data_IF_832288210756
#
_entry.id   IF_832288210756
#
_cell.length_a   1.000
_cell.length_b   1.000
_cell.length_c   1.000
_cell.angle_alpha   90.00
_cell.angle_beta   90.00
_cell.angle_gamma   90.00
#
_symmetry.space_group_name_H-M   'P 1'
#
loop_
_entity.id
_entity.type
_entity.pdbx_description
1 polymer ?
#
# COMPACT_ATOMS: atom_id res chain seq x y z
N UNK A 1 11.73 -2.26 3.99
CA UNK A 1 10.45 -2.71 3.39
C UNK A 1 9.56 -1.61 3.02
N UNK A 2 8.70 -1.74 2.29
CA UNK A 2 7.36 -0.68 1.90
C UNK A 2 6.54 -1.60 1.44
N UNK A 3 5.14 -1.12 2.32
CA UNK A 3 3.96 -1.90 2.27
C UNK A 3 3.58 -0.40 1.23
N UNK A 4 3.05 -1.21 0.07
CA UNK A 4 2.26 -0.25 -0.63
C UNK A 4 0.46 -0.49 -1.08
N UNK A 5 -0.29 0.02 0.16
CA UNK A 5 -1.64 -0.51 -0.71
C UNK A 5 -2.54 0.84 -1.56
N UNK A 6 -2.82 0.29 -2.57
CA UNK A 6 -3.75 0.83 -3.32
C UNK A 6 -5.34 0.48 -3.26
N UNK A 7 -5.93 2.03 -3.44
CA UNK A 7 -7.00 1.93 -2.60
C UNK A 7 -7.73 3.58 -3.65
N UNK A 8 -8.91 3.30 -3.39
CA UNK A 8 -9.89 4.38 -3.71
C UNK A 8 -10.82 4.48 -2.17
N UNK A 9 -11.38 5.71 -2.36
CA UNK A 9 -11.92 5.65 -0.90
C UNK A 9 -13.51 5.75 -1.24
N UNK A 10 -13.91 4.98 -2.46
CA UNK A 10 -15.36 4.79 -2.90
C UNK A 10 -14.99 3.42 -3.29
N UNK A 11 -14.42 2.99 -2.82
CA UNK A 11 -14.35 1.28 -3.15
C UNK A 11 -14.65 0.14 -1.78
N UNK A 12 -15.72 -0.37 -2.13
CA UNK A 12 -15.93 -0.76 -0.71
C UNK A 12 -15.05 -2.04 -0.49
N UNK A 13 -14.18 -2.75 -0.69
CA UNK A 13 -13.19 -3.36 -0.31
C UNK A 13 -12.17 -2.74 0.12
N UNK A 14 -12.04 -1.45 -0.34
CA UNK A 14 -10.73 -0.91 -0.11
C UNK A 14 -10.97 0.05 1.54
N UNK A 15 -12.75 0.55 1.55
CA UNK A 15 -13.01 1.20 3.27
C UNK A 15 -13.20 -0.39 4.03
N UNK A 16 -13.95 -1.37 3.77
CA UNK A 16 -14.18 -2.49 4.60
C UNK A 16 -12.79 -3.22 4.97
N UNK A 17 -12.08 -3.59 4.08
CA UNK A 17 -10.91 -4.20 4.60
C UNK A 17 -9.14 -3.75 3.85
N UNK A 18 -8.87 -3.08 3.06
CA UNK A 18 -7.58 -2.76 2.95
C UNK A 18 -7.30 -1.47 3.48
N UNK A 19 -7.56 -0.44 3.85
CA UNK A 19 -7.94 0.49 4.83
C UNK A 19 -7.47 0.17 6.49
N UNK A 20 -8.87 -0.46 6.94
CA UNK A 20 -8.40 -0.94 8.37
C UNK A 20 -7.18 -2.68 8.79
N UNK A 21 -6.75 -2.86 7.72
CA UNK A 21 -5.74 -3.32 7.92
C UNK A 21 -4.28 -3.11 7.17
N UNK A 22 -4.54 -1.64 6.49
CA UNK A 22 -2.93 -0.86 6.70
C UNK A 22 -2.82 -0.40 8.03
N UNK A 23 -3.79 0.27 8.29
CA UNK A 23 -3.89 1.07 9.78
C UNK A 23 -3.94 -0.06 10.62
N UNK A 24 -3.99 -1.48 10.77
CA UNK A 24 -3.44 -2.14 11.50
C UNK A 24 -1.99 -2.06 11.65
N UNK A 25 -1.41 -2.76 9.99
CA UNK A 25 -0.20 -2.49 9.79
C UNK A 25 0.90 -1.84 10.20
N UNK A 26 0.53 -0.04 10.32
CA UNK A 26 1.08 1.37 10.49
C UNK A 26 1.57 0.70 12.11
N UNK A 27 0.13 0.19 12.80
CA UNK A 27 0.42 0.43 14.02
C UNK A 27 1.18 -1.16 15.02
N UNK A 28 1.16 -1.90 14.27
CA UNK A 28 2.09 -3.12 14.68
C UNK A 28 3.16 -3.11 14.47
N UNK A 29 3.22 -2.53 13.51
CA UNK A 29 4.90 -2.40 12.70
C UNK A 29 5.31 -1.25 13.06
N UNK A 30 5.22 -0.20 13.59
CA UNK A 30 5.73 0.79 14.17
C UNK A 30 7.14 0.65 14.50
N UNK A 31 7.71 0.16 15.18
CA UNK A 31 9.04 -0.02 15.34
C UNK A 31 9.61 -0.63 14.85
N UNK A 32 9.37 -1.48 13.64
CA UNK A 32 10.05 -2.07 12.66
C UNK A 32 10.27 -1.93 11.60
N UNK A 33 10.97 -1.90 10.73
CA UNK A 33 11.80 -1.31 9.32
C UNK A 33 10.77 -1.35 8.15
N UNK A 34 9.62 -1.00 8.19
CA UNK A 34 8.38 -1.12 7.21
C UNK A 34 7.70 0.31 7.49
N UNK A 35 8.27 0.53 5.84
CA UNK A 35 7.41 2.08 5.69
C UNK A 35 6.21 1.88 5.21
N UNK A 36 5.11 2.63 5.46
CA UNK A 36 3.88 2.33 4.62
C UNK A 36 3.65 3.50 3.92
N UNK A 37 3.38 3.74 2.09
CA UNK A 37 2.92 4.63 1.97
C UNK A 37 1.36 4.09 1.18
N UNK A 38 0.45 4.66 1.53
CA UNK A 38 -0.69 4.36 0.58
C UNK A 38 -0.51 5.09 -1.10
N UNK A 39 -1.58 4.00 -2.09
CA UNK A 39 -1.37 4.99 -2.93
C UNK A 39 -3.20 5.00 -3.41
N UNK A 40 -3.42 6.52 -3.88
CA UNK A 40 -4.83 7.06 -3.89
C UNK A 40 -4.74 6.28 -5.45
N UNK A 41 -5.35 4.96 -6.17
CA UNK A 41 -5.47 4.60 -7.25
C UNK A 41 -6.45 4.67 -7.89
N UNK A 42 -7.16 6.42 -8.68
CA UNK A 42 -8.42 6.55 -9.06
C UNK A 42 -8.81 6.04 -10.53
N UNK A 43 -9.04 4.91 -11.16
CA UNK A 43 -9.75 4.34 -12.31
C UNK A 43 -10.77 4.68 -12.30
N UNK A 44 -11.98 5.20 -11.08
CA UNK A 44 -13.38 5.15 -11.74
C UNK A 44 -13.95 6.67 -11.02
N UNK A 45 -14.99 7.19 -10.99
CA UNK A 45 -15.64 7.90 -10.32
C UNK A 45 -14.67 9.16 -10.12
N UNK A 46 -14.00 9.74 -11.32
CA UNK A 46 -12.84 10.97 -11.32
C UNK A 46 -13.21 12.04 -10.56
N UNK A 47 -14.39 12.28 -11.11
CA UNK A 47 -15.04 13.75 -10.40
C UNK A 47 -15.41 14.06 -9.23
N UNK A 48 -15.51 12.64 -8.25
CA UNK A 48 -15.47 12.42 -6.81
C UNK A 48 -14.50 12.28 -5.92
N UNK A 49 -13.02 11.90 -6.53
CA UNK A 49 -12.43 11.56 -6.11
C UNK A 49 -10.71 11.63 -6.30
N UNK A 50 -10.94 13.26 -6.06
CA UNK A 50 -9.35 14.39 -6.17
C UNK A 50 -9.33 14.43 -5.00
N UNK A 51 -7.86 15.49 -5.28
CA UNK A 51 -7.08 15.72 -3.73
C UNK A 51 -7.79 15.82 -2.24
N UNK A 52 -8.77 17.36 -3.03
CA UNK A 52 -9.63 17.72 -1.84
C UNK A 52 -10.71 16.84 -1.14
N UNK A 53 -11.14 15.84 -1.73
CA UNK A 53 -12.00 14.88 -0.89
C UNK A 53 -11.13 13.89 -0.02
N UNK A 54 -10.12 13.34 -0.96
CA UNK A 54 -9.24 12.32 -0.24
C UNK A 54 -8.86 13.31 0.89
N UNK A 55 -8.40 14.22 0.88
CA UNK A 55 -7.46 14.84 2.45
C UNK A 55 -8.37 14.63 3.44
N UNK A 56 -9.66 14.88 2.96
CA UNK A 56 -11.13 14.78 3.98
C UNK A 56 -11.52 13.53 4.43
N UNK A 57 -11.15 12.48 3.84
CA UNK A 57 -11.74 10.88 3.89
C UNK A 57 -10.31 10.52 4.65
N UNK A 58 -8.69 10.38 4.63
CA UNK A 58 -7.76 10.12 5.48
C UNK A 58 -8.18 11.04 6.33
N UNK A 59 -8.64 12.11 7.02
CA UNK A 59 -8.79 12.82 8.82
C UNK A 59 -10.05 12.13 8.93
N UNK A 60 -11.00 11.72 8.37
CA UNK A 60 -12.00 10.90 9.18
C UNK A 60 -12.07 9.75 9.69
N UNK A 61 -10.96 9.14 8.53
CA UNK A 61 -10.82 7.56 8.87
C UNK A 61 -9.20 7.22 9.79
N UNK A 62 -8.69 8.21 9.99
CA UNK A 62 -7.66 8.62 11.06
C UNK A 62 -6.53 7.84 10.19
N UNK A 63 -5.63 8.08 9.13
CA UNK A 63 -4.94 7.47 8.11
C UNK A 63 -3.48 8.35 8.45
N UNK A 64 -2.54 7.75 9.05
CA UNK A 64 -1.19 8.26 9.89
C UNK A 64 -0.15 8.13 8.76
N UNK A 65 -0.21 7.50 7.95
CA UNK A 65 0.71 7.22 7.01
C UNK A 65 0.76 8.00 5.88
N UNK A 66 1.33 8.18 5.10
CA UNK A 66 1.28 9.04 3.64
C UNK A 66 0.66 8.29 2.78
N UNK A 67 -0.29 8.93 2.35
CA UNK A 67 -0.76 8.40 0.66
C UNK A 67 -0.52 9.64 -0.38
N UNK A 68 -0.04 8.84 -1.21
CA UNK A 68 0.33 9.70 -2.68
C UNK A 68 -0.60 9.31 -3.72
N UNK A 69 -1.03 10.59 -4.35
CA UNK A 69 -2.08 10.47 -5.64
C UNK A 69 -1.20 9.93 -6.80
N UNK A 70 -1.91 8.71 -7.63
CA UNK A 70 -1.20 8.77 -8.47
C UNK A 70 -1.43 9.62 -9.84
N UNK A 71 -0.41 9.37 -10.67
CA UNK A 71 -0.74 10.24 -12.02
C UNK A 71 -1.87 9.45 -12.61
N UNK A 72 -2.25 10.35 -13.16
CA UNK A 72 -3.29 9.68 -14.33
C UNK A 72 -3.19 9.40 -15.53
N UNK A 73 -3.59 8.50 -15.89
CA UNK A 73 -3.36 7.66 -17.20
C UNK A 73 -2.98 8.48 -18.53
N UNK A 74 -2.36 8.17 -19.30
CA UNK A 74 -1.51 8.52 -20.19
C UNK A 74 -2.71 9.13 -21.54
N UNK A 75 -2.53 10.33 -22.23
CA UNK A 75 -3.45 10.69 -22.94
C UNK A 75 -4.70 10.36 -22.89
N UNK A 76 -5.13 10.54 -21.73
CA UNK A 76 -6.15 10.89 -21.35
C UNK A 76 -7.25 8.97 -21.08
N UNK A 77 -6.78 8.29 -20.99
CA UNK A 77 -6.34 6.88 -20.22
C UNK A 77 -7.22 7.42 -19.21
N UNK A 78 -7.88 6.24 -18.27
CA UNK A 78 -9.14 6.37 -17.06
C UNK A 78 -8.12 5.28 -15.96
N UNK A 79 -6.97 4.75 -16.54
CA UNK A 79 -6.20 3.69 -16.07
C UNK A 79 -4.77 4.49 -15.26
N UNK A 80 -4.19 4.74 -13.86
CA UNK A 80 -3.82 5.70 -13.86
C UNK A 80 -2.22 4.71 -13.57
N UNK A 81 -1.01 5.60 -14.25
CA UNK A 81 0.30 5.01 -14.46
C UNK A 81 0.77 3.95 -13.62
N UNK A 82 0.71 3.65 -12.33
CA UNK A 82 1.50 3.17 -11.10
C UNK A 82 0.81 1.88 -11.55
N UNK A 83 -0.60 2.24 -11.45
CA UNK A 83 -1.77 0.44 -11.97
C UNK A 83 -1.22 0.05 -12.81
N UNK A 84 -0.66 0.51 -13.99
CA UNK A 84 -0.30 0.15 -15.45
C UNK A 84 0.90 -1.14 -14.86
N UNK A 85 1.91 0.43 -14.37
CA UNK A 85 3.42 -0.28 -14.46
C UNK A 85 3.04 -1.60 -13.50
N UNK A 86 2.22 -1.56 -12.62
CA UNK A 86 2.70 -2.65 -11.40
C UNK A 86 1.43 -3.83 -11.92
N UNK A 87 0.41 -3.70 -13.07
CA UNK A 87 -0.33 -4.65 -13.40
C UNK A 87 -1.30 -4.87 -12.60
N UNK A 88 -1.47 -3.98 -11.82
CA UNK A 88 -2.83 -4.20 -11.02
C UNK A 88 -3.90 -4.51 -11.26
N UNK A 89 -5.00 -5.82 -10.91
CA UNK A 89 -6.22 -5.73 -11.67
C UNK A 89 -7.45 -4.89 -10.84
N UNK A 90 -6.94 -3.80 -9.90
CA UNK A 90 -8.24 -3.20 -9.31
C UNK A 90 -7.20 -3.39 -7.69
N UNK A 91 -8.82 -2.35 -6.98
CA UNK A 91 -8.37 -2.14 -5.72
C UNK A 91 -9.44 -2.80 -4.57
N UNK A 92 -9.18 -2.97 -3.39
CA UNK A 92 -7.89 -3.44 -3.38
C UNK A 92 -6.56 -4.18 -3.74
N UNK A 93 -5.28 -3.24 -3.95
CA UNK A 93 -4.54 -3.94 -4.03
C UNK A 93 -3.08 -3.78 -3.37
N UNK A 94 -2.67 -4.46 -2.90
CA UNK A 94 -1.43 -4.72 -1.49
C UNK A 94 -0.20 -4.87 -2.32
N UNK A 95 1.31 -3.89 -2.13
CA UNK A 95 2.25 -4.42 -2.76
C UNK A 95 3.05 -4.24 -1.52
N UNK A 96 3.98 -5.41 -1.61
CA UNK A 96 5.31 -5.39 -0.70
C UNK A 96 6.63 -5.55 -1.60
N UNK A 97 7.29 -4.59 -1.60
CA UNK A 97 8.40 -4.18 -1.70
C UNK A 97 9.79 -4.57 -0.94
N UNK A 98 10.76 -4.96 -1.10
CA UNK A 98 12.21 -5.72 -0.50
C UNK A 98 12.95 -4.05 -0.07
N UNK A 99 14.33 -4.06 0.44
CA UNK A 99 14.37 -2.79 0.90
C UNK A 99 15.51 -2.50 -0.48
N UNK A 100 15.85 -3.16 -1.31
CA UNK A 100 16.63 -3.19 -2.17
C UNK A 100 15.60 -2.82 -3.67
N UNK A 101 14.24 -2.69 -3.35
CA UNK A 101 13.13 -2.29 -4.11
C UNK A 101 12.87 -2.78 -5.29
N UNK A 102 12.56 -4.66 -4.60
CA UNK A 102 12.20 -5.60 -5.60
C UNK A 102 10.61 -5.63 -5.23
N UNK A 103 9.64 -6.17 -6.23
CA UNK A 103 8.81 -6.55 -5.73
C UNK A 103 8.35 -7.50 -5.14
N UNK A 104 8.15 -8.18 -3.98
CA UNK A 104 8.02 -9.44 -3.73
C UNK A 104 6.50 -9.97 -3.04
N UNK A 105 5.75 -9.39 -3.17
CA UNK A 105 4.19 -10.08 -3.45
C UNK A 105 2.98 -8.74 -3.76
N UNK A 106 2.37 -9.16 -4.48
CA UNK A 106 0.97 -8.15 -4.97
C UNK A 106 -0.04 -9.60 -4.76
N UNK A 107 -0.88 -8.58 -4.00
CA UNK A 107 -2.51 -9.49 -3.74
C UNK A 107 -3.06 -8.48 -4.20
N UNK A 108 -4.08 -8.68 -5.39
CA UNK A 108 -5.56 -8.32 -5.20
C UNK A 108 -6.54 -8.50 -4.45
N UNK A 109 -7.53 -7.78 -3.76
CA UNK A 109 -8.50 -7.96 -2.82
C UNK A 109 -8.12 -8.36 -1.24
N UNK A 110 -8.92 -9.25 -0.86
CA UNK A 110 -8.31 -9.38 0.84
C UNK A 110 -7.35 -10.07 0.65
N UNK A 111 -5.88 -9.65 1.56
CA UNK A 111 -5.03 -10.23 2.12
C UNK A 111 -5.43 -10.68 3.11
N UNK A 112 -5.37 -11.70 3.49
CA UNK A 112 -5.83 -12.34 4.63
C UNK A 112 -4.68 -12.32 5.88
N UNK A 113 -5.03 -11.81 7.15
CA UNK A 113 -4.39 -11.15 7.69
C UNK A 113 -3.17 -12.07 8.68
N UNK A 114 -3.87 -13.56 8.91
CA UNK A 114 -2.33 -13.96 8.93
C UNK A 114 -1.23 -14.26 8.37
N UNK A 115 -1.74 -14.02 6.91
CA UNK A 115 -0.89 -14.29 5.34
C UNK A 115 -0.08 -12.93 5.13
N UNK A 116 -0.64 -11.60 5.71
CA UNK A 116 0.20 -10.12 5.54
C UNK A 116 1.15 -10.56 7.05
N UNK A 117 0.69 -11.30 8.02
CA UNK A 117 1.34 -10.99 9.11
C UNK A 117 2.95 -12.01 8.94
N UNK A 118 2.79 -12.60 8.67
CA UNK A 118 3.81 -14.08 8.09
C UNK A 118 4.37 -13.44 6.89
N UNK A 119 4.26 -12.88 5.70
CA UNK A 119 5.03 -12.22 4.92
C UNK A 119 5.93 -11.11 5.41
N UNK A 120 5.07 -10.06 6.36
CA UNK A 120 5.75 -8.92 6.57
C UNK A 120 6.60 -9.38 7.76
N UNK A 121 6.21 -10.30 8.47
CA UNK A 121 7.52 -10.98 9.59
C UNK A 121 8.89 -11.55 9.06
N UNK A 122 8.31 -12.30 7.83
CA UNK A 122 9.42 -12.76 7.43
C UNK A 122 10.32 -11.83 6.68
N UNK A 123 10.04 -10.64 5.80
CA UNK A 123 11.04 -9.83 5.43
C UNK A 123 11.19 -8.62 6.45
N UNK A 124 11.18 -8.91 7.59
CA UNK A 124 11.55 -7.87 8.96
C UNK A 124 13.00 -8.88 9.45
N UNK A 125 12.74 -10.48 9.01
CA UNK A 125 13.44 -11.16 10.21
C UNK A 125 15.04 -11.24 8.71
N UNK A 126 14.50 -11.12 7.45
CA UNK A 126 15.44 -11.09 6.35
C UNK A 126 16.43 -9.70 6.50
N UNK A 127 15.53 -8.31 6.71
CA UNK A 127 16.51 -7.23 7.04
C UNK A 127 17.50 -7.62 7.81
N UNK A 128 16.79 -7.73 9.24
CA UNK A 128 17.66 -7.86 10.54
C UNK A 128 18.84 -8.40 9.83
N UNK A 129 18.60 -9.86 9.49
CA UNK A 129 19.97 -10.94 9.40
C UNK A 129 21.07 -10.00 8.09
N UNK A 130 20.33 -9.48 7.40
CA UNK A 130 21.32 -8.45 6.41
C UNK A 130 22.30 -7.77 6.81
N UNK A 131 21.58 -6.91 7.85
CA UNK A 131 22.55 -5.69 8.82
C UNK A 131 23.31 -6.73 9.55
N UNK A 132 23.20 -7.53 10.32
CA UNK A 132 23.99 -8.64 10.85
C UNK A 132 24.97 -9.16 10.56
N UNK A 133 24.75 -9.65 9.36
CA UNK A 133 25.99 -10.40 7.73
C UNK A 133 26.95 -8.90 7.83
N UNK A 134 26.77 -7.20 7.36
CA UNK A 134 27.38 -6.34 6.70
C UNK A 134 27.57 -6.13 8.48
N UNK A 135 27.85 -6.18 9.58
CA UNK A 135 28.49 -5.88 10.79
C UNK A 135 29.19 -6.40 11.21
N UNK A 136 29.32 -7.46 10.89
CA UNK A 136 30.33 -8.92 11.30
C UNK A 136 31.95 -8.69 11.34
N UNK A 137 32.12 -9.06 12.32
CA UNK A 137 33.14 -8.84 13.14
C UNK A 137 34.57 -8.35 12.86
#
# INVERSE_FOLDING_TARGET
WVLLPASQFLCRGCVSNGSPRARGVARQFADAPVTIVGLHTVFEHHDVMGPEALAVFLQEYRVTFPVAVERPGRSGGTTPQTMRAYRMRGTPTVVLIDAVGRLRQQVFGIYDDLHLGRDLGSLVAEATLSVAAVQGP
#
